data_IF_246317623276
#
_entry.id   IF_246317623276
#
_cell.length_a   1.000
_cell.length_b   1.000
_cell.length_c   1.000
_cell.angle_alpha   90.00
_cell.angle_beta   90.00
_cell.angle_gamma   90.00
#
_symmetry.space_group_name_H-M   'P 1'
#
loop_
_entity.id
_entity.type
_entity.pdbx_description
1 polymer ?
#
# COMPACT_ATOMS: atom_id res chain seq x y z
N UNK A 1 14.91 5.99 -5.14
CA UNK A 1 14.76 5.58 -3.59
C UNK A 1 15.59 4.46 -3.57
N UNK A 2 15.76 3.29 -2.46
CA UNK A 2 16.20 2.26 -2.66
C UNK A 2 15.72 1.13 -1.34
N UNK A 3 15.71 -0.47 -1.92
CA UNK A 3 15.47 -1.24 -1.06
C UNK A 3 16.00 -1.11 0.14
N UNK A 4 15.49 -1.91 1.32
CA UNK A 4 16.44 -1.92 2.23
C UNK A 4 16.83 -3.77 2.36
N UNK A 5 15.34 -4.12 2.31
CA UNK A 5 14.95 -5.58 2.19
C UNK A 5 13.84 -5.74 1.92
N UNK A 6 13.44 -7.19 1.28
CA UNK A 6 12.13 -7.87 1.42
C UNK A 6 12.01 -9.16 1.83
N UNK A 7 10.84 -8.84 2.75
CA UNK A 7 10.96 -10.28 3.79
C UNK A 7 9.26 -10.83 3.12
N UNK A 8 9.28 -12.10 3.19
CA UNK A 8 7.97 -13.11 3.65
C UNK A 8 7.94 -12.87 4.97
N UNK A 9 6.26 -12.79 5.07
CA UNK A 9 6.06 -12.58 6.90
C UNK A 9 4.55 -13.26 6.93
N UNK A 10 4.19 -14.42 7.57
CA UNK A 10 2.48 -14.92 8.07
C UNK A 10 1.85 -13.62 7.65
N UNK A 11 0.51 -13.88 7.68
CA UNK A 11 -0.09 -13.12 7.33
C UNK A 11 -0.97 -13.22 8.76
N UNK A 12 -1.16 -14.12 9.84
CA UNK A 12 -1.72 -14.34 10.78
C UNK A 12 -0.19 -13.07 11.81
N UNK A 13 0.15 -12.87 11.26
CA UNK A 13 1.00 -11.23 12.72
C UNK A 13 0.60 -10.26 11.56
N UNK A 14 -0.29 -10.19 10.62
CA UNK A 14 -0.82 -8.87 10.27
C UNK A 14 -2.26 -8.19 10.61
N UNK A 15 -2.03 -7.34 11.83
CA UNK A 15 -3.35 -7.21 12.38
C UNK A 15 -4.47 -6.04 11.46
N UNK A 16 -5.28 -6.48 11.76
CA UNK A 16 -6.39 -5.49 10.77
C UNK A 16 -7.43 -5.04 12.22
N UNK A 17 -7.52 -3.67 12.16
CA UNK A 17 -8.51 -3.30 12.51
C UNK A 17 -8.76 -1.41 12.34
N UNK A 18 -9.63 -1.24 12.93
CA UNK A 18 -10.52 0.33 12.34
C UNK A 18 -9.45 1.51 12.64
N UNK A 19 -8.16 1.02 13.49
CA UNK A 19 -7.22 2.60 13.80
C UNK A 19 -6.99 3.08 12.24
N UNK A 20 -5.83 2.35 11.98
CA UNK A 20 -5.49 3.13 10.94
C UNK A 20 -6.68 3.79 9.85
N UNK A 21 -7.86 3.30 9.53
CA UNK A 21 -8.73 3.69 9.13
C UNK A 21 -8.96 5.56 9.20
N UNK A 22 -9.36 5.17 10.55
CA UNK A 22 -10.06 6.26 11.84
C UNK A 22 -9.24 7.45 11.54
N UNK A 23 -7.80 7.09 11.20
CA UNK A 23 -6.26 8.20 10.96
C UNK A 23 -6.64 8.69 9.86
N UNK A 24 -6.68 7.99 8.85
CA UNK A 24 -6.85 8.60 7.90
C UNK A 24 -7.49 9.68 7.56
N UNK A 25 -8.87 9.82 8.22
CA UNK A 25 -10.20 10.62 8.07
C UNK A 25 -9.38 11.81 8.47
N UNK A 26 -8.07 11.89 9.02
CA UNK A 26 -7.65 13.36 9.69
C UNK A 26 -6.10 13.40 8.50
N UNK A 27 -6.44 12.67 7.55
CA UNK A 27 -4.89 13.13 6.69
C UNK A 27 -5.60 13.97 5.79
N UNK A 28 -4.35 15.22 5.36
CA UNK A 28 -4.65 15.97 4.55
C UNK A 28 -5.22 15.21 2.90
N UNK A 29 -4.76 14.10 2.61
CA UNK A 29 -5.06 13.09 1.09
C UNK A 29 -6.39 12.73 1.52
N UNK A 30 -6.86 12.40 2.62
CA UNK A 30 -8.65 11.78 2.67
C UNK A 30 -9.50 11.97 1.77
N UNK A 31 -9.71 10.86 0.87
CA UNK A 31 -10.95 11.13 -0.29
C UNK A 31 -10.54 11.97 -1.65
N UNK A 32 -9.03 11.66 -1.57
CA UNK A 32 -8.23 12.77 -2.80
C UNK A 32 -7.80 11.97 -4.20
N UNK A 33 -7.96 10.38 -3.53
CA UNK A 33 -7.55 9.51 -4.16
C UNK A 33 -8.18 8.04 -4.13
N UNK A 34 -8.43 7.30 -5.44
CA UNK A 34 -8.73 6.01 -5.06
C UNK A 34 -8.56 4.82 -4.85
N UNK A 35 -6.67 5.62 -4.13
CA UNK A 35 -6.47 4.60 -2.97
C UNK A 35 -6.60 5.00 -2.29
N UNK A 36 -7.81 5.70 -1.28
CA UNK A 36 -8.05 6.54 -0.03
C UNK A 36 -9.05 5.99 0.25
N UNK A 37 -9.62 6.08 1.34
CA UNK A 37 -11.19 5.87 1.84
C UNK A 37 -12.22 7.06 1.45
N UNK A 38 -13.25 7.01 1.22
CA UNK A 38 -14.01 5.73 1.02
C UNK A 38 -14.17 4.92 0.18
N UNK A 39 -13.14 5.19 -1.21
CA UNK A 39 -13.20 4.15 -2.25
C UNK A 39 -12.37 3.09 -2.19
N UNK A 40 -12.01 2.77 -1.19
CA UNK A 40 -10.83 0.94 -0.83
C UNK A 40 -11.99 0.36 -0.05
N UNK A 41 -11.83 -0.94 -0.16
CA UNK A 41 -12.25 -2.20 0.61
C UNK A 41 -12.09 -1.26 2.00
N UNK A 42 -13.17 -1.74 2.95
CA UNK A 42 -13.33 -1.97 4.02
C UNK A 42 -12.25 -2.51 4.96
N UNK A 43 -11.67 -2.17 6.32
CA UNK A 43 -10.92 -2.71 7.32
C UNK A 43 -11.73 -4.42 7.27
N UNK A 44 -13.10 -4.23 7.42
CA UNK A 44 -14.06 -5.60 7.81
C UNK A 44 -13.14 -6.65 6.59
N UNK A 45 -13.75 -5.90 5.37
CA UNK A 45 -13.55 -6.78 3.96
C UNK A 45 -12.38 -7.38 3.96
N UNK A 46 -10.94 -6.02 4.21
CA UNK A 46 -9.90 -6.85 4.32
C UNK A 46 -9.65 -7.90 5.53
N UNK A 47 -10.24 -8.03 6.36
CA UNK A 47 -10.01 -8.75 7.25
C UNK A 47 -10.58 -10.15 7.06
N UNK A 48 -11.29 -10.35 6.09
CA UNK A 48 -12.00 -11.19 5.41
C UNK A 48 -11.35 -11.88 4.12
N UNK A 49 -10.78 -10.71 3.31
CA UNK A 49 -9.35 -11.69 2.14
C UNK A 49 -8.25 -12.08 3.04
N UNK A 50 -8.14 -11.57 4.07
CA UNK A 50 -6.47 -11.37 4.56
C UNK A 50 -6.82 -13.21 5.02
N UNK A 51 -8.47 -13.90 5.34
CA UNK A 51 -7.84 -15.33 5.27
C UNK A 51 -7.82 -16.38 4.62
N UNK A 52 -7.46 -15.59 3.38
CA UNK A 52 -7.51 -16.56 1.93
C UNK A 52 -6.08 -16.61 1.60
N UNK A 53 -5.07 -15.66 2.58
CA UNK A 53 -3.77 -15.41 2.03
C UNK A 53 -2.90 -16.05 3.63
N UNK A 54 -1.71 -17.05 3.13
CA UNK A 54 -1.22 -17.21 4.36
C UNK A 54 0.27 -16.53 4.64
N UNK A 55 1.01 -16.01 2.95
CA UNK A 55 2.13 -15.13 3.01
C UNK A 55 2.07 -13.50 2.65
N UNK A 56 2.57 -12.94 3.14
CA UNK A 56 2.77 -11.61 2.46
C UNK A 56 4.65 -11.15 2.07
N UNK A 57 4.62 -10.56 1.06
CA UNK A 57 5.66 -9.94 0.78
C UNK A 57 5.80 -8.52 1.51
N UNK A 58 6.77 -8.20 2.63
CA UNK A 58 6.50 -6.98 3.07
C UNK A 58 8.32 -6.43 2.52
N UNK A 59 7.90 -5.23 2.20
CA UNK A 59 9.20 -4.74 1.44
C UNK A 59 9.70 -2.95 2.09
N UNK A 60 10.54 -2.59 2.67
CA UNK A 60 10.79 -1.73 3.12
C UNK A 60 11.95 -0.89 2.02
N UNK A 61 11.28 0.52 1.82
CA UNK A 61 12.27 1.63 1.04
C UNK A 61 13.04 2.40 1.63
N UNK A 62 14.12 2.86 1.48
CA UNK A 62 14.57 4.34 2.23
C UNK A 62 14.68 5.23 0.94
N UNK A 63 14.31 6.70 1.41
CA UNK A 63 13.89 7.72 0.68
C UNK A 63 14.90 8.55 0.75
N UNK A 64 14.89 9.66 0.23
CA UNK A 64 15.00 11.25 0.30
C UNK A 64 14.28 12.11 0.28
N UNK A 65 14.45 12.67 1.52
CA UNK A 65 12.81 13.61 1.80
C UNK A 65 12.64 14.81 1.18
N UNK A 66 13.93 15.24 0.06
CA UNK A 66 13.98 16.27 -0.57
C UNK A 66 13.53 16.01 -1.92
N UNK A 67 13.08 14.45 -2.00
CA UNK A 67 12.51 13.77 -3.45
C UNK A 67 11.64 12.84 -3.55
N UNK A 68 11.14 13.00 -2.34
CA UNK A 68 10.04 12.17 -1.58
C UNK A 68 8.75 11.91 -2.29
N UNK A 69 8.44 12.40 -3.42
CA UNK A 69 6.84 12.57 -4.92
C UNK A 69 7.22 11.46 -5.32
N UNK A 70 8.90 11.56 -6.03
CA UNK A 70 9.62 10.83 -7.13
C UNK A 70 9.74 9.78 -7.05
N UNK A 71 10.57 9.52 -5.67
CA UNK A 71 10.71 8.25 -5.06
C UNK A 71 9.87 7.36 -4.83
N UNK A 72 8.43 7.79 -3.57
CA UNK A 72 7.72 7.14 -3.81
C UNK A 72 5.99 6.61 -4.79
N UNK A 73 6.60 7.66 -6.08
CA UNK A 73 6.43 7.10 -7.23
C UNK A 73 6.95 6.04 -7.77
N UNK A 74 8.34 6.41 -7.36
CA UNK A 74 9.21 4.95 -7.85
C UNK A 74 9.00 3.88 -7.57
N UNK A 75 8.59 3.71 -5.76
CA UNK A 75 8.11 2.91 -5.48
C UNK A 75 6.82 2.29 -6.14
N UNK A 76 5.68 2.81 -5.86
CA UNK A 76 4.41 2.55 -5.93
C UNK A 76 4.48 1.61 -7.73
N UNK A 77 5.19 2.25 -8.68
CA UNK A 77 6.04 1.43 -9.69
C UNK A 77 6.29 -0.07 -9.47
N UNK A 78 7.56 -0.01 -8.75
CA UNK A 78 8.06 -1.13 -8.53
C UNK A 78 7.58 -1.90 -7.82
N UNK A 79 6.62 -1.67 -7.22
CA UNK A 79 5.34 -2.50 -6.23
C UNK A 79 4.44 -3.39 -7.55
N UNK A 80 3.96 -2.76 -8.45
CA UNK A 80 3.37 -2.86 -9.86
C UNK A 80 3.62 -4.19 -10.22
N UNK A 81 5.12 -3.35 -10.78
CA UNK A 81 5.87 -4.68 -11.27
C UNK A 81 6.29 -6.01 -10.83
N UNK A 82 6.29 -5.96 -9.60
CA UNK A 82 6.68 -7.02 -8.54
C UNK A 82 5.37 -7.64 -8.40
N UNK A 83 4.53 -6.92 -8.26
CA UNK A 83 3.05 -8.32 -8.52
C UNK A 83 2.78 -8.73 -9.80
N UNK A 84 2.90 -8.00 -10.89
CA UNK A 84 2.84 -8.61 -12.38
C UNK A 84 4.33 -9.89 -12.47
N UNK A 85 5.25 -9.56 -11.53
CA UNK A 85 6.42 -10.83 -11.42
C UNK A 85 5.49 -11.98 -10.46
N UNK A 86 5.08 -11.79 -9.43
CA UNK A 86 4.51 -12.47 -8.67
C UNK A 86 3.03 -13.29 -9.35
N UNK A 87 2.57 -13.04 -10.70
CA UNK A 87 1.52 -13.29 -11.28
C UNK A 87 2.36 -14.43 -12.01
N UNK A 88 3.39 -13.85 -13.00
CA UNK A 88 3.72 -14.80 -14.13
C UNK A 88 3.91 -16.26 -13.40
N UNK A 89 4.75 -16.02 -12.02
CA UNK A 89 5.56 -16.94 -11.25
C UNK A 89 4.33 -17.64 -10.64
N UNK A 90 3.14 -17.79 -10.95
CA UNK A 90 1.79 -18.83 -10.74
C UNK A 90 0.63 -18.57 -9.10
N UNK A 91 1.28 -16.73 -8.63
CA UNK A 91 0.56 -16.44 -7.71
C UNK A 91 -0.68 -15.90 -8.35
N UNK A 92 -1.51 -16.12 -9.01
CA UNK A 92 -2.60 -15.72 -9.70
C UNK A 92 -3.14 -14.23 -9.05
N UNK A 93 -3.40 -14.53 -7.70
CA UNK A 93 -4.03 -13.50 -6.95
C UNK A 93 -3.47 -13.16 -5.89
N UNK A 94 -1.61 -12.28 -6.70
CA UNK A 94 -0.65 -11.30 -5.75
C UNK A 94 -1.97 -10.31 -5.98
N UNK A 95 -1.55 -9.38 -4.86
CA UNK A 95 -2.12 -7.81 -4.52
C UNK A 95 -1.09 -7.25 -4.09
N UNK A 96 -0.76 -6.51 -4.33
CA UNK A 96 0.02 -5.07 -3.78
C UNK A 96 -0.98 -4.08 -3.29
N UNK A 97 -0.47 -3.62 -1.92
CA UNK A 97 -0.59 -2.06 -1.43
C UNK A 97 0.17 -1.32 -1.20
N UNK A 98 -0.26 -0.06 -1.40
CA UNK A 98 0.67 1.47 -1.56
C UNK A 98 1.06 1.68 -0.17
N UNK A 99 2.14 2.53 -0.21
CA UNK A 99 2.84 3.22 1.15
C UNK A 99 2.02 4.18 1.24
N UNK A 100 1.01 4.86 1.68
CA UNK A 100 0.20 6.07 1.26
C UNK A 100 -0.60 5.77 0.24
N UNK A 101 -1.12 7.07 -0.03
CA UNK A 101 -2.13 7.39 -1.24
C UNK A 101 -0.89 7.27 -2.49
N UNK A 102 -1.78 7.26 -3.49
CA UNK A 102 -1.32 6.98 -4.90
C UNK A 102 -1.02 8.44 -5.70
N UNK A 103 0.41 8.55 -5.93
CA UNK A 103 1.20 9.44 -6.59
C UNK A 103 1.80 9.30 -7.84
N UNK A 104 1.16 8.26 -8.67
CA UNK A 104 1.34 7.72 -9.99
C UNK A 104 1.42 9.06 -10.98
N UNK A 105 0.29 9.61 -11.06
CA UNK A 105 0.41 10.94 -11.69
C UNK A 105 0.96 12.06 -11.19
N UNK A 106 1.32 12.90 -11.92
CA UNK A 106 1.52 14.25 -11.54
C UNK A 106 0.39 14.99 -10.88
N UNK A 107 -0.66 15.45 -11.66
CA UNK A 107 -2.02 15.74 -11.02
C UNK A 107 -3.08 14.68 -11.44
N UNK A 108 -3.89 14.42 -9.80
CA UNK A 108 -4.74 13.62 -9.90
C UNK A 108 -6.07 14.22 -10.39
N UNK A 109 -6.75 13.52 -11.85
CA UNK A 109 -7.83 13.54 -12.39
C UNK A 109 -8.75 13.50 -11.22
N UNK A 110 -8.73 12.38 -10.84
CA UNK A 110 -9.66 11.42 -9.70
C UNK A 110 -10.33 13.00 -8.67
N UNK A 111 -9.46 13.86 -8.34
CA UNK A 111 -9.83 15.25 -7.16
C UNK A 111 -10.94 15.73 -8.00
N UNK A 112 -10.73 16.22 -9.14
CA UNK A 112 -11.00 16.78 -10.12
C UNK A 112 -12.94 16.45 -10.49
N UNK A 113 -12.92 15.18 -10.91
CA UNK A 113 -13.67 14.33 -11.80
C UNK A 113 -14.60 12.97 -10.75
N UNK A 114 -13.77 12.93 -10.04
CA UNK A 114 -14.58 11.37 -9.23
C UNK A 114 -13.64 10.17 -10.51
N UNK A 115 -12.82 10.55 -11.32
CA UNK A 115 -12.51 9.58 -12.44
C UNK A 115 -11.28 9.67 -12.64
N UNK A 116 -11.10 8.22 -11.96
CA UNK A 116 -9.26 8.05 -12.34
C UNK A 116 -8.71 7.43 -13.75
N UNK A 117 -8.05 7.91 -14.27
CA UNK A 117 -7.71 7.52 -15.72
C UNK A 117 -6.50 6.45 -15.69
N UNK A 118 -5.76 5.76 -14.76
CA UNK A 118 -5.70 4.64 -14.37
C UNK A 118 -5.52 3.61 -13.60
N UNK A 119 -7.22 2.95 -13.59
CA UNK A 119 -8.01 2.49 -12.83
C UNK A 119 -7.13 1.01 -12.37
N UNK A 120 -6.23 0.81 -13.51
CA UNK A 120 -6.03 -0.58 -13.73
C UNK A 120 -4.52 -1.22 -12.87
N UNK A 121 -3.70 0.22 -12.87
CA UNK A 121 -2.41 0.70 -11.66
C UNK A 121 -2.52 0.86 -9.98
N UNK A 122 -4.23 1.40 -9.94
CA UNK A 122 -4.21 2.16 -8.47
C UNK A 122 -4.52 0.99 -7.24
N UNK A 123 -4.05 1.01 -6.41
CA UNK A 123 -3.53 0.04 -5.28
C UNK A 123 -4.30 0.60 -4.18
N UNK A 124 -5.04 0.22 -3.11
CA UNK A 124 -5.10 0.62 -1.90
C UNK A 124 -4.27 0.83 -1.02
N UNK A 125 -4.08 2.16 -0.38
CA UNK A 125 -3.06 2.17 0.50
C UNK A 125 -3.07 1.47 1.99
N UNK A 126 -2.13 0.97 2.67
CA UNK A 126 -1.74 -0.27 3.77
C UNK A 126 -2.79 0.58 4.55
N UNK A 127 -2.69 1.93 5.21
CA UNK A 127 -3.30 2.07 6.38
C UNK A 127 -5.00 2.43 5.35
N UNK A 128 -5.64 2.77 4.34
CA UNK A 128 -6.67 2.98 4.27
C UNK A 128 -7.35 1.74 4.21
N UNK A 129 -7.16 0.32 4.37
CA UNK A 129 -8.06 -1.18 4.36
C UNK A 129 -7.49 -1.14 5.78
N UNK A 130 -7.04 -0.84 6.90
CA UNK A 130 -7.11 -0.89 8.11
C UNK A 130 -5.85 -1.67 8.87
N UNK A 131 -4.67 -2.30 7.93
CA UNK A 131 -3.45 -3.08 8.54
C UNK A 131 -2.62 -2.21 9.01
N UNK A 132 -2.26 -2.55 10.32
CA UNK A 132 -1.40 -1.86 11.42
C UNK A 132 -0.28 -2.13 11.18
N UNK A 133 0.63 -1.43 10.45
CA UNK A 133 1.66 -1.23 10.04
C UNK A 133 2.90 -2.21 11.75
N UNK A 134 2.61 -1.15 12.73
CA UNK A 134 2.75 -1.44 13.68
C UNK A 134 3.31 -2.90 14.28
N UNK A 135 2.56 -3.62 14.17
CA UNK A 135 2.27 -4.87 14.17
C UNK A 135 3.43 -5.98 13.69
N UNK A 136 3.65 -5.16 13.01
CA UNK A 136 4.98 -6.44 11.24
C UNK A 136 6.33 -5.88 11.35
N UNK A 137 6.38 -4.25 11.67
CA UNK A 137 7.27 -3.67 11.71
C UNK A 137 7.73 -3.14 13.24
N UNK A 138 9.04 -2.50 13.14
CA UNK A 138 9.34 -1.72 14.88
C UNK A 138 9.31 -0.05 13.90
N UNK A 139 8.40 1.24 13.79
CA UNK A 139 8.34 1.95 13.24
C UNK A 139 9.76 2.89 13.87
N UNK A 140 10.65 3.20 13.51
CA UNK A 140 11.75 4.27 13.55
C UNK A 140 11.16 5.62 13.10
N UNK A 141 10.64 6.41 13.79
CA UNK A 141 10.07 8.28 12.92
C UNK A 141 11.71 8.88 12.78
N UNK A 142 12.65 8.39 13.02
CA UNK A 142 13.98 9.15 12.95
C UNK A 142 14.56 8.61 11.37
N UNK A 143 13.76 7.49 10.63
CA UNK A 143 14.23 6.64 9.64
C UNK A 143 13.37 7.29 8.73
N UNK A 144 13.55 8.00 7.27
CA UNK A 144 12.80 8.18 6.15
C UNK A 144 12.55 7.48 5.47
N UNK A 145 12.00 6.39 5.53
CA UNK A 145 11.32 4.88 5.05
C UNK A 145 10.26 4.95 4.52
N UNK A 146 9.61 3.98 3.84
CA UNK A 146 8.42 3.67 3.13
C UNK A 146 7.99 1.84 2.97
N UNK A 147 6.76 1.41 3.25
CA UNK A 147 6.66 0.08 3.79
C UNK A 147 5.96 -0.64 3.07
N UNK A 148 5.88 -1.24 1.57
CA UNK A 148 5.02 -1.65 0.50
C UNK A 148 4.38 -3.33 1.36
N UNK A 149 3.26 -3.86 0.86
CA UNK A 149 3.28 -5.12 1.33
C UNK A 149 2.35 -5.47 -0.18
N UNK A 150 3.06 -6.87 -0.25
CA UNK A 150 2.17 -7.37 -1.49
C UNK A 150 1.46 -8.77 -0.97
N UNK A 151 0.10 -9.45 -0.96
CA UNK A 151 -0.30 -10.69 -0.53
C UNK A 151 0.42 -11.56 -1.69
N UNK A 152 0.57 -12.68 -1.26
CA UNK A 152 1.09 -13.65 -2.50
C UNK A 152 0.30 -14.86 -2.43
N UNK A 153 -0.32 -15.78 -1.73
CA UNK A 153 -0.99 -16.96 -1.17
C UNK A 153 -1.56 -17.28 0.04
#
# INVERSE_FOLDING_TARGET
MKIVWEKEIPTSSIKISPRPVWKCRSCPSYGKSPSCPPYVPSWKETKELLKHYHTALLIKFTIDPEKFEEEKREILRYLLNKEQELFKNGNFYAIAFFPGDCNLCEECEFEKSGKCKMPEKVRPSIDAIGIELSTIVNLDFSESVLYGLILIE
#
